data_IF_056596188359
#
_entry.id   IF_056596188359
#
_cell.length_a   1.000
_cell.length_b   1.000
_cell.length_c   1.000
_cell.angle_alpha   90.00
_cell.angle_beta   90.00
_cell.angle_gamma   90.00
#
_symmetry.space_group_name_H-M   'P 1'
#
loop_
_entity.id
_entity.type
_entity.pdbx_description
1 polymer ?
#
# COMPACT_ATOMS: atom_id res chain seq x y z
N UNK A 1 16.24 27.38 16.00
CA UNK A 1 15.26 26.69 16.53
C UNK A 1 14.21 25.94 15.82
N UNK A 2 13.88 24.08 16.17
CA UNK A 2 12.81 23.87 14.99
C UNK A 2 11.38 23.88 16.05
N UNK A 3 10.43 23.96 15.16
CA UNK A 3 9.04 23.87 15.82
C UNK A 3 8.99 22.71 14.94
N UNK A 4 7.40 21.78 16.00
CA UNK A 4 6.49 21.17 15.53
C UNK A 4 5.40 21.41 16.24
N UNK A 5 4.23 21.85 15.41
CA UNK A 5 2.83 22.43 15.64
C UNK A 5 3.15 23.50 17.07
N UNK A 6 3.96 24.49 16.07
CA UNK A 6 4.16 25.40 17.35
C UNK A 6 5.11 24.77 18.58
N UNK A 7 5.11 23.63 18.83
CA UNK A 7 6.05 23.44 20.35
C UNK A 7 7.64 23.42 19.83
N UNK A 8 8.58 23.98 20.98
CA UNK A 8 9.66 23.94 20.51
C UNK A 8 10.24 22.42 20.22
N UNK A 9 10.81 21.78 19.25
CA UNK A 9 11.31 20.62 19.42
C UNK A 9 12.73 20.21 19.91
N UNK A 10 13.37 21.53 18.93
CA UNK A 10 15.24 21.79 18.67
C UNK A 10 15.43 23.33 19.14
N UNK A 11 16.16 23.35 20.02
CA UNK A 11 16.51 24.59 20.76
C UNK A 11 18.02 24.97 20.01
N UNK A 12 18.71 25.97 20.00
CA UNK A 12 19.90 26.43 19.62
C UNK A 12 20.71 25.33 19.10
N UNK A 13 19.81 24.37 17.73
CA UNK A 13 20.50 23.43 16.49
C UNK A 13 21.58 24.39 15.99
N UNK A 14 22.72 23.50 16.03
CA UNK A 14 23.77 24.18 14.84
C UNK A 14 22.89 24.19 13.34
N UNK A 15 23.21 24.77 12.55
CA UNK A 15 22.70 25.41 10.90
C UNK A 15 23.12 24.06 10.29
N UNK A 16 22.03 23.36 9.70
CA UNK A 16 22.40 21.78 9.03
C UNK A 16 20.97 21.15 9.39
N UNK A 17 20.53 20.11 8.71
CA UNK A 17 19.75 18.91 9.34
C UNK A 17 19.41 18.73 10.78
N UNK A 18 18.20 18.80 11.03
CA UNK A 18 17.71 18.09 12.00
C UNK A 18 16.26 17.59 12.02
N UNK A 19 16.63 16.23 12.94
CA UNK A 19 15.77 15.16 12.36
C UNK A 19 14.36 15.47 13.37
N UNK A 20 13.41 14.71 12.88
CA UNK A 20 12.05 15.22 13.99
C UNK A 20 11.58 13.09 13.64
N UNK A 21 11.84 12.38 14.45
CA UNK A 21 11.63 11.04 14.41
C UNK A 21 10.08 10.26 15.59
N UNK A 22 9.93 9.62 15.65
CA UNK A 22 9.26 8.63 16.15
C UNK A 22 7.79 9.31 16.15
N UNK A 23 7.25 9.79 15.36
CA UNK A 23 5.68 10.66 15.14
C UNK A 23 4.77 9.81 14.79
N UNK A 24 3.32 9.88 15.29
CA UNK A 24 2.49 8.96 14.84
C UNK A 24 2.14 9.41 13.28
N UNK A 25 1.32 9.38 12.69
CA UNK A 25 0.53 9.43 11.52
C UNK A 25 -0.11 10.43 11.49
N UNK A 26 -0.12 11.49 10.95
CA UNK A 26 -0.41 12.93 11.12
C UNK A 26 -0.28 14.15 10.37
N UNK A 27 -0.86 15.06 9.89
CA UNK A 27 -0.71 16.34 9.42
C UNK A 27 0.46 17.37 10.76
N UNK A 28 1.29 17.46 10.19
CA UNK A 28 2.22 18.61 11.57
C UNK A 28 3.13 19.90 10.64
N UNK A 29 2.75 21.07 11.65
CA UNK A 29 3.25 21.87 10.66
C UNK A 29 4.77 22.00 11.74
N UNK A 30 5.83 22.13 10.76
CA UNK A 30 7.35 22.11 10.73
C UNK A 30 7.58 24.00 10.65
N UNK A 31 7.90 24.55 12.11
CA UNK A 31 8.72 25.74 11.47
C UNK A 31 10.00 25.57 12.11
N UNK A 32 10.68 26.40 11.23
CA UNK A 32 12.32 26.86 11.60
C UNK A 32 12.60 28.37 11.69
N UNK A 33 13.56 28.56 12.81
CA UNK A 33 13.62 30.11 12.90
C UNK A 33 15.16 30.05 13.38
N UNK A 34 15.72 30.95 13.02
CA UNK A 34 17.38 31.49 13.17
C UNK A 34 17.41 32.28 14.42
N UNK A 35 18.12 32.29 15.41
CA UNK A 35 18.65 32.68 15.95
C UNK A 35 20.08 33.08 16.24
N UNK A 36 20.04 34.83 16.29
CA UNK A 36 21.14 35.24 16.58
C UNK A 36 21.11 36.41 17.73
N UNK A 37 22.46 36.29 18.31
CA UNK A 37 22.22 37.41 19.27
C UNK A 37 21.18 38.01 19.93
N UNK A 38 20.51 36.93 21.00
CA UNK A 38 19.24 37.34 21.38
C UNK A 38 18.53 37.42 20.61
N UNK A 39 18.39 37.59 19.43
CA UNK A 39 17.10 37.82 18.27
C UNK A 39 16.60 36.72 17.71
N UNK A 40 15.43 36.84 17.00
CA UNK A 40 14.81 35.83 16.37
C UNK A 40 14.33 36.24 15.23
N UNK A 41 14.75 35.44 14.20
CA UNK A 41 14.04 35.57 12.88
C UNK A 41 12.07 35.41 12.62
N UNK A 42 11.55 35.43 11.75
CA UNK A 42 10.32 35.50 11.13
C UNK A 42 10.12 34.16 11.52
N UNK A 43 11.46 33.49 10.47
CA UNK A 43 10.69 31.90 10.28
C UNK A 43 10.36 31.56 9.51
N UNK A 44 10.42 29.97 8.42
CA UNK A 44 9.58 29.47 7.54
C UNK A 44 8.91 28.06 8.03
N UNK A 45 7.73 27.67 7.30
CA UNK A 45 6.96 26.80 7.95
C UNK A 45 6.82 25.96 6.99
N UNK A 46 6.42 24.87 6.80
CA UNK A 46 5.75 23.53 6.23
C UNK A 46 4.75 22.85 6.58
N UNK A 47 3.82 22.43 6.13
CA UNK A 47 3.10 21.35 6.56
C UNK A 47 3.87 19.73 5.84
N UNK A 48 3.69 19.01 6.48
CA UNK A 48 4.16 17.77 6.24
C UNK A 48 3.06 16.81 6.64
N UNK A 49 3.03 16.03 6.18
CA UNK A 49 1.96 14.19 6.67
C UNK A 49 3.03 13.56 6.69
N UNK A 50 2.99 13.02 7.71
CA UNK A 50 3.63 11.45 8.28
C UNK A 50 2.97 10.38 7.59
N UNK A 51 2.90 9.38 7.75
CA UNK A 51 1.95 8.24 7.03
C UNK A 51 2.45 7.09 8.37
N UNK A 52 1.53 6.22 8.29
CA UNK A 52 1.50 4.93 9.49
C UNK A 52 2.10 3.98 9.17
N UNK A 53 2.97 4.12 7.50
CA UNK A 53 3.36 3.04 6.78
C UNK A 53 2.34 2.22 6.26
N UNK A 54 1.51 2.32 6.08
CA UNK A 54 0.72 1.74 5.46
C UNK A 54 0.57 1.94 3.79
N UNK A 55 0.67 1.05 3.01
CA UNK A 55 0.42 1.61 1.67
C UNK A 55 -1.56 1.76 1.45
N UNK A 56 -2.08 1.65 2.25
CA UNK A 56 -3.91 1.61 1.90
C UNK A 56 -4.09 2.60 1.00
N UNK A 57 -3.46 3.93 1.54
CA UNK A 57 -3.86 5.47 1.16
C UNK A 57 -3.09 5.74 -0.11
N UNK A 58 -2.38 4.94 -0.67
CA UNK A 58 -2.08 4.82 -1.75
C UNK A 58 -2.83 4.44 -2.94
N UNK A 59 -3.38 3.33 -2.51
CA UNK A 59 -4.14 2.77 -3.25
C UNK A 59 -4.68 2.94 -4.59
N UNK A 60 -5.16 4.11 -4.48
CA UNK A 60 -6.21 5.02 -5.75
C UNK A 60 -4.72 6.11 -6.40
N UNK A 61 -3.74 5.58 -6.21
CA UNK A 61 -2.85 6.75 -6.75
C UNK A 61 -1.77 5.81 -7.63
N UNK A 62 -0.86 6.79 -8.41
CA UNK A 62 -0.28 6.32 -9.42
C UNK A 62 1.01 5.31 -9.21
N UNK A 63 0.69 5.65 -7.17
CA UNK A 63 1.89 4.65 -7.07
C UNK A 63 1.29 3.01 -7.13
N UNK A 64 0.56 2.40 -7.01
CA UNK A 64 -0.16 1.29 -7.70
C UNK A 64 0.25 1.15 -8.87
N UNK A 65 0.80 -0.07 -9.17
CA UNK A 65 1.14 0.03 -10.51
C UNK A 65 0.18 -1.30 -10.98
N UNK A 66 -0.45 -1.57 -10.21
CA UNK A 66 -1.48 -2.86 -10.77
C UNK A 66 -2.84 -1.58 -11.31
N UNK A 67 -2.72 -0.70 -10.22
CA UNK A 67 -4.13 0.28 -10.99
C UNK A 67 -5.00 0.10 -12.42
N UNK A 68 -5.39 -0.35 -13.02
CA UNK A 68 -5.81 -0.67 -14.36
C UNK A 68 -5.56 -1.80 -14.75
N UNK A 69 -4.29 -2.76 -14.27
CA UNK A 69 -4.04 -4.15 -14.78
C UNK A 69 -5.09 -4.91 -15.33
N UNK A 70 -4.77 -5.71 -16.47
CA UNK A 70 -5.44 -6.60 -16.79
C UNK A 70 -5.61 -8.11 -15.51
N UNK A 71 -7.09 -8.24 -15.61
CA UNK A 71 -7.43 -9.12 -14.68
C UNK A 71 -8.01 -10.15 -15.38
N UNK A 72 -7.76 -12.13 -15.36
CA UNK A 72 -8.16 -13.31 -15.30
C UNK A 72 -8.87 -13.76 -13.60
N UNK A 73 -10.12 -14.07 -13.75
CA UNK A 73 -10.62 -15.25 -12.73
C UNK A 73 -10.78 -16.74 -13.32
N UNK A 74 -10.21 -17.66 -12.55
CA UNK A 74 -10.58 -18.78 -12.80
C UNK A 74 -12.40 -19.03 -13.39
N UNK A 75 -13.34 -18.79 -12.09
CA UNK A 75 -14.47 -18.43 -12.38
C UNK A 75 -15.24 -17.15 -11.40
N UNK A 76 -15.92 -16.45 -11.94
CA UNK A 76 -16.78 -15.65 -11.06
C UNK A 76 -17.94 -16.29 -11.08
N UNK A 77 -18.49 -16.14 -9.54
CA UNK A 77 -19.95 -16.69 -9.32
C UNK A 77 -20.88 -15.73 -10.30
N UNK A 78 -21.72 -16.00 -10.73
CA UNK A 78 -23.19 -15.77 -11.71
C UNK A 78 -23.84 -14.86 -10.59
N UNK A 79 -24.43 -15.58 -9.17
CA UNK A 79 -25.56 -15.06 -8.60
C UNK A 79 -25.17 -14.21 -8.13
N UNK A 80 -24.09 -14.26 -7.42
CA UNK A 80 -23.55 -12.21 -7.01
C UNK A 80 -22.51 -11.77 -7.46
N UNK A 81 -22.29 -10.37 -6.49
CA UNK A 81 -20.67 -10.18 -7.15
C UNK A 81 -20.66 -9.38 -8.62
N UNK A 82 -19.83 -8.26 -8.33
CA UNK A 82 -19.56 -7.74 -9.96
C UNK A 82 -18.65 -8.72 -10.48
N UNK A 83 -19.45 -8.72 -12.21
CA UNK A 83 -18.99 -9.63 -12.83
C UNK A 83 -17.72 -9.07 -13.86
N UNK A 84 -17.40 -7.96 -13.47
CA UNK A 84 -16.47 -7.07 -14.19
C UNK A 84 -15.09 -7.22 -13.04
N UNK A 85 -14.28 -8.25 -13.76
CA UNK A 85 -13.55 -8.23 -13.05
C UNK A 85 -12.13 -6.92 -12.52
N UNK A 86 -12.27 -6.49 -13.74
CA UNK A 86 -11.31 -4.64 -13.99
C UNK A 86 -11.40 -4.34 -12.56
N UNK A 87 -12.94 -4.44 -11.45
CA UNK A 87 -12.77 -3.66 -10.40
C UNK A 87 -11.87 -4.49 -8.98
N UNK A 88 -10.90 -5.53 -9.78
CA UNK A 88 -9.81 -5.97 -8.63
C UNK A 88 -8.97 -4.92 -8.68
N UNK A 89 -8.31 -4.01 -9.85
CA UNK A 89 -7.34 -3.31 -9.98
C UNK A 89 -7.91 -1.90 -9.96
N UNK A 90 -9.49 -0.88 -10.16
CA UNK A 90 -9.86 -0.04 -9.48
C UNK A 90 -9.70 1.18 -8.92
N UNK A 91 -8.46 0.58 -7.63
CA UNK A 91 -8.08 1.33 -6.99
C UNK A 91 -9.26 2.10 -5.51
N UNK A 92 -10.55 0.92 -5.55
CA UNK A 92 -11.42 0.97 -4.90
C UNK A 92 -11.35 0.02 -3.68
N UNK A 93 -11.44 0.43 -2.30
CA UNK A 93 -11.21 -0.96 -1.49
C UNK A 93 -13.14 -0.36 -0.98
N UNK A 94 -13.94 -1.67 -1.02
CA UNK A 94 -15.47 -1.68 -0.25
C UNK A 94 -16.22 -3.02 -0.08
N UNK A 95 -16.94 -2.46 1.40
CA UNK A 95 -17.37 -3.51 1.25
C UNK A 95 -18.82 -3.84 0.56
N UNK A 96 -19.63 -3.46 -0.70
CA UNK A 96 -20.43 -3.42 -1.25
C UNK A 96 -20.14 -4.71 -2.49
N UNK A 97 -21.12 -6.09 -2.53
CA UNK A 97 -21.35 -6.59 -3.01
C UNK A 97 -21.08 -6.37 -4.57
N UNK A 98 -21.95 -5.13 -4.80
CA UNK A 98 -21.75 -4.94 -6.10
C UNK A 98 -20.39 -4.54 -6.61
N UNK A 99 -19.34 -4.18 -5.82
CA UNK A 99 -17.96 -3.51 -6.47
C UNK A 99 -17.03 -4.65 -6.22
N UNK A 100 -17.08 -5.63 -5.03
CA UNK A 100 -16.42 -6.56 -4.99
C UNK A 100 -16.74 -7.94 -5.78
N UNK A 101 -15.74 -8.11 -6.22
CA UNK A 101 -15.93 -9.79 -7.27
C UNK A 101 -15.76 -10.87 -6.10
N UNK A 102 -16.78 -11.85 -6.45
CA UNK A 102 -16.96 -12.99 -6.11
C UNK A 102 -16.88 -13.89 -6.80
N UNK A 103 -15.22 -15.23 -6.42
CA UNK A 103 -15.29 -16.03 -7.10
C UNK A 103 -15.93 -17.27 -6.53
N UNK A 104 -16.23 -18.22 -7.36
CA UNK A 104 -17.04 -19.22 -7.40
C UNK A 104 -18.29 -19.77 -6.54
N UNK A 105 -19.06 -19.64 -6.17
CA UNK A 105 -19.36 -19.90 -4.81
C UNK A 105 -19.50 -21.70 -4.15
N UNK A 106 -18.83 -21.34 -2.80
CA UNK A 106 -18.68 -22.83 -2.39
C UNK A 106 -17.07 -23.50 -2.84
N UNK A 107 -16.79 -22.60 -3.86
CA UNK A 107 -15.34 -23.32 -4.32
C UNK A 107 -14.17 -22.70 -3.05
N UNK A 108 -13.43 -23.65 -2.89
CA UNK A 108 -12.05 -23.64 -1.79
C UNK A 108 -11.28 -22.87 -2.01
N UNK A 109 -10.83 -22.75 -3.06
CA UNK A 109 -9.54 -22.24 -4.26
C UNK A 109 -9.97 -21.78 -5.27
N UNK A 110 -9.65 -20.54 -5.96
CA UNK A 110 -9.84 -19.68 -7.22
C UNK A 110 -8.38 -19.26 -7.02
N UNK A 111 -8.00 -19.04 -8.63
CA UNK A 111 -6.69 -19.05 -9.14
C UNK A 111 -6.91 -17.12 -9.97
N UNK A 112 -6.35 -16.21 -9.61
CA UNK A 112 -6.46 -14.36 -10.35
C UNK A 112 -5.03 -14.31 -11.32
N UNK A 113 -5.30 -14.60 -11.99
CA UNK A 113 -4.13 -13.91 -12.99
C UNK A 113 -4.26 -11.98 -13.35
N UNK A 114 -3.02 -11.72 -12.88
CA UNK A 114 -2.67 -10.19 -13.47
C UNK A 114 -1.74 -9.64 -13.81
N UNK A 115 -1.95 -9.36 -14.90
CA UNK A 115 -0.70 -8.97 -16.38
C UNK A 115 -0.83 -7.36 -16.12
N UNK A 116 0.13 -6.44 -15.17
CA UNK A 116 0.84 -5.85 -15.18
C UNK A 116 0.49 -4.70 -16.55
N UNK A 117 0.74 -4.89 -17.76
CA UNK A 117 0.80 -4.67 -19.32
C UNK A 117 2.20 -4.45 -19.42
N UNK A 118 3.36 -4.64 -18.47
CA UNK A 118 5.13 -4.02 -18.81
C UNK A 118 5.67 -4.68 -17.69
N UNK A 119 7.00 -4.63 -17.94
CA UNK A 119 7.64 -5.21 -17.21
C UNK A 119 8.44 -4.17 -15.92
N UNK A 120 8.32 -4.70 -14.54
CA UNK A 120 8.59 -3.56 -13.40
C UNK A 120 9.96 -4.41 -13.00
N UNK A 121 11.22 -3.59 -12.94
CA UNK A 121 12.11 -3.98 -12.08
C UNK A 121 11.78 -4.92 -10.44
N UNK A 122 12.03 -5.91 -9.96
CA UNK A 122 11.58 -6.38 -8.52
C UNK A 122 11.80 -5.16 -7.45
N UNK A 123 13.09 -4.57 -7.55
CA UNK A 123 13.07 -2.96 -6.84
C UNK A 123 12.72 -2.43 -6.51
N UNK A 124 11.26 -2.27 -7.68
CA UNK A 124 10.51 -1.12 -7.57
C UNK A 124 8.77 -1.69 -7.13
N UNK A 125 8.50 -2.97 -6.75
CA UNK A 125 7.96 -3.34 -6.26
C UNK A 125 8.17 -3.57 -4.23
N UNK A 126 7.45 -2.97 -3.43
CA UNK A 126 7.64 -3.40 -2.16
C UNK A 126 6.87 -4.25 -1.58
N UNK A 127 5.60 -4.06 -2.30
CA UNK A 127 4.29 -4.48 -0.92
C UNK A 127 3.18 -5.39 -2.23
N UNK A 128 2.66 -6.12 -1.77
CA UNK A 128 1.54 -6.99 -2.40
C UNK A 128 0.40 -6.36 -1.46
N UNK A 129 -1.25 -6.10 -2.00
CA UNK A 129 -2.31 -5.54 -1.27
C UNK A 129 -3.07 -5.96 -1.66
N UNK A 130 -4.01 -6.52 -0.77
CA UNK A 130 -5.40 -7.68 -0.94
C UNK A 130 -6.71 -7.11 -0.28
N UNK A 131 -7.70 -6.80 -0.76
CA UNK A 131 -9.07 -6.02 0.18
C UNK A 131 -9.65 -7.40 0.07
N UNK A 132 -10.32 -7.66 1.12
CA UNK A 132 -11.49 -8.80 0.78
C UNK A 132 -12.79 -7.58 1.77
N UNK A 133 -14.27 -8.14 1.45
CA UNK A 133 -15.28 -7.51 1.79
C UNK A 133 -15.99 -7.82 3.20
N UNK A 134 -15.05 -9.04 3.52
CA UNK A 134 -16.11 -8.86 5.26
C UNK A 134 -14.98 -9.93 5.83
N UNK A 135 -15.31 -10.03 6.95
CA UNK A 135 -14.51 -11.50 7.89
C UNK A 135 -14.86 -12.38 7.67
N UNK A 136 -16.17 -12.64 7.55
CA UNK A 136 -16.79 -14.23 7.15
C UNK A 136 -16.65 -14.50 5.68
N UNK A 137 -15.64 -13.71 4.47
CA UNK A 137 -15.40 -13.93 3.62
C UNK A 137 -13.88 -13.96 2.76
N UNK A 138 -13.10 -13.22 3.60
CA UNK A 138 -11.61 -13.49 3.52
C UNK A 138 -11.01 -14.64 3.09
N UNK A 139 -10.12 -15.15 2.21
CA UNK A 139 -9.37 -16.42 2.06
C UNK A 139 -8.33 -16.51 3.50
N UNK A 140 -8.40 -17.18 3.83
CA UNK A 140 -7.22 -17.31 5.32
C UNK A 140 -5.81 -18.20 4.60
N UNK A 141 -5.87 -18.49 3.91
CA UNK A 141 -4.42 -18.91 3.22
C UNK A 141 -4.56 -17.93 1.55
N UNK A 142 -3.29 -17.78 1.23
CA UNK A 142 -2.88 -17.59 0.01
C UNK A 142 -1.77 -17.51 -0.44
N UNK A 143 -1.10 -17.21 -1.94
CA UNK A 143 0.00 -17.39 -2.12
C UNK A 143 0.20 -16.21 -3.06
N UNK A 144 1.27 -15.77 -3.19
CA UNK A 144 1.28 -14.69 -4.38
C UNK A 144 2.55 -15.04 -5.35
N UNK A 145 2.87 -15.24 -6.56
CA UNK A 145 3.04 -15.52 -7.24
C UNK A 145 4.08 -14.32 -8.64
N UNK A 146 5.20 -14.22 -8.69
CA UNK A 146 5.59 -13.22 -9.95
C UNK A 146 6.50 -13.73 -10.71
N UNK A 147 5.89 -13.12 -12.35
CA UNK A 147 6.29 -13.81 -13.14
C UNK A 147 7.30 -12.40 -14.33
N UNK A 148 8.18 -12.50 -14.58
CA UNK A 148 8.61 -11.71 -15.84
C UNK A 148 8.49 -11.73 -17.18
N UNK A 149 8.13 -13.53 -17.80
CA UNK A 149 7.68 -13.97 -19.18
C UNK A 149 6.35 -14.83 -19.05
N UNK A 150 5.54 -14.39 -18.25
CA UNK A 150 4.11 -14.93 -18.64
C UNK A 150 4.26 -16.42 -17.96
N UNK A 151 5.06 -17.09 -17.68
CA UNK A 151 5.56 -18.69 -17.98
C UNK A 151 5.85 -19.31 -16.95
N UNK A 152 7.11 -18.71 -16.14
CA UNK A 152 7.60 -19.10 -15.07
C UNK A 152 7.11 -18.20 -14.06
N UNK A 153 6.67 -18.52 -12.75
CA UNK A 153 6.25 -18.06 -11.51
C UNK A 153 7.09 -18.77 -10.15
N UNK A 154 7.27 -17.25 -9.39
CA UNK A 154 7.86 -17.50 -8.23
C UNK A 154 6.87 -17.02 -7.35
N UNK A 155 6.96 -17.80 -6.08
CA UNK A 155 6.21 -17.94 -4.90
C UNK A 155 6.71 -16.63 -4.53
N UNK A 156 6.24 -15.43 -3.86
CA UNK A 156 6.88 -14.20 -2.98
C UNK A 156 6.31 -14.13 -1.93
N UNK A 157 5.19 -14.36 -1.58
CA UNK A 157 4.09 -14.41 -0.65
C UNK A 157 3.29 -16.00 -0.10
N UNK A 158 3.55 -16.09 1.12
CA UNK A 158 2.87 -17.23 1.43
C UNK A 158 2.06 -17.32 3.04
N UNK A 159 0.72 -16.58 3.13
CA UNK A 159 -0.38 -16.57 4.10
C UNK A 159 -0.84 -17.60 4.19
N UNK A 160 -0.56 -18.11 5.82
CA UNK A 160 -1.32 -19.01 6.39
C UNK A 160 -2.20 -18.63 7.22
N UNK A 161 -3.50 -19.00 8.14
CA UNK A 161 -4.05 -18.76 9.05
C UNK A 161 -4.37 -16.87 9.46
N UNK A 162 -4.55 -16.03 8.15
CA UNK A 162 -4.93 -14.81 8.24
C UNK A 162 -5.98 -14.63 9.18
N UNK A 163 -5.24 -13.47 9.43
CA UNK A 163 -6.75 -12.60 10.21
C UNK A 163 -7.47 -11.34 9.56
N UNK A 164 -9.15 -11.45 9.61
CA UNK A 164 -9.53 -10.33 8.75
C UNK A 164 -8.82 -8.71 9.07
N UNK A 165 -8.78 -8.21 7.91
CA UNK A 165 -8.48 -7.09 7.75
C UNK A 165 -9.09 -6.15 6.49
N UNK A 166 -9.69 -5.41 6.22
CA UNK A 166 -10.00 -4.52 5.19
C UNK A 166 -9.27 -4.53 4.21
N UNK A 167 -8.20 -4.57 4.28
CA UNK A 167 -6.84 -4.39 3.73
C UNK A 167 -5.74 -5.28 4.23
N UNK A 168 -5.47 -6.43 3.39
CA UNK A 168 -4.19 -6.82 3.46
C UNK A 168 -2.79 -6.70 3.18
N UNK A 169 -1.80 -6.14 3.64
CA UNK A 169 -0.60 -5.31 3.30
C UNK A 169 0.62 -6.48 3.49
N UNK A 170 1.15 -7.22 2.23
CA UNK A 170 2.18 -8.16 2.39
C UNK A 170 3.33 -8.06 1.79
N UNK A 171 4.48 -7.02 2.50
CA UNK A 171 5.57 -6.78 1.96
C UNK A 171 6.68 -7.94 1.18
N UNK A 172 6.91 -7.84 0.30
CA UNK A 172 8.04 -8.68 -0.91
C UNK A 172 9.34 -8.47 0.02
N UNK A 173 9.99 -9.58 -0.28
CA UNK A 173 11.71 -9.28 -0.02
C UNK A 173 12.11 -9.54 -1.43
N UNK A 174 12.59 -8.23 -2.49
CA UNK A 174 13.26 -8.59 -3.85
C UNK A 174 13.96 -9.28 -3.95
N UNK A 175 15.11 -9.46 -2.13
CA UNK A 175 16.30 -10.35 -2.80
C UNK A 175 16.45 -11.79 -3.35
N UNK A 176 14.87 -12.30 -3.29
CA UNK A 176 14.32 -13.70 -3.01
C UNK A 176 14.22 -13.81 -4.35
N UNK A 177 13.68 -12.70 -5.15
CA UNK A 177 12.93 -12.76 -6.91
C UNK A 177 14.72 -13.26 -7.68
N UNK A 178 14.35 -14.62 -8.48
CA UNK A 178 15.26 -15.00 -9.22
C UNK A 178 15.62 -14.67 -10.77
N UNK A 179 14.18 -14.02 -11.36
CA UNK A 179 13.76 -13.73 -12.60
C UNK A 179 14.02 -12.51 -12.78
N UNK A 180 14.93 -11.71 -13.54
CA UNK A 180 14.95 -10.66 -14.56
C UNK A 180 14.14 -10.22 -15.94
#
# INVERSE_FOLDING_TARGET
MVYLNNNLVGDRVTAGTYTIDNLDAGTYTVKVVSYYNKLTSKGISKEVKVDDGSLKDYINTVRNISKGAKITVDKVYEGEGNQDVSSLTDGIVSDNNGVCVHTEHGAQTATINMDLGENYLISNIEEFLIAFKADNTYAKTYTVEFSADGQNFQEMINVKDAKYKDVMENKIDPSTYNYD
#
